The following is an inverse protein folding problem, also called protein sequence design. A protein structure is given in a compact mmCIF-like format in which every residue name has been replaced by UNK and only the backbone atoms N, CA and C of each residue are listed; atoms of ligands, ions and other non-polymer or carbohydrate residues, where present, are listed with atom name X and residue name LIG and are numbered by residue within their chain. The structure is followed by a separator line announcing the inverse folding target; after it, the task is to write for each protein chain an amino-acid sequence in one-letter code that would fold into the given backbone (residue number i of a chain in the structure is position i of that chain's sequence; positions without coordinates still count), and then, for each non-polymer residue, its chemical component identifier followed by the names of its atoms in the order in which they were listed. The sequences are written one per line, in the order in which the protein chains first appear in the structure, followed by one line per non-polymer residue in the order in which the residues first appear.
data_IF_589814696966
#
_entry.id   IF_589814696966
#
_cell.length_a   1.000
_cell.length_b   1.000
_cell.length_c   1.000
_cell.angle_alpha   90.00
_cell.angle_beta   90.00
_cell.angle_gamma   90.00
#
_symmetry.space_group_name_H-M   'P 1'
#
loop_
_entity.id
_entity.type
_entity.pdbx_description
1 polymer ?
#
# COMPACT_ATOMS: atom_id res chain seq x y z
N UNK A 1 2.54 11.64 -18.47
CA UNK A 1 1.73 11.97 -17.09
C UNK A 1 2.10 11.08 -16.43
N UNK A 2 2.17 10.87 -15.23
CA UNK A 2 1.82 9.80 -14.20
C UNK A 2 0.88 9.45 -14.13
N UNK A 3 0.71 8.01 -14.08
CA UNK A 3 -0.95 7.12 -13.74
C UNK A 3 -1.66 7.72 -11.97
N UNK A 4 -2.31 8.60 -12.02
CA UNK A 4 -3.24 8.60 -10.85
C UNK A 4 -3.79 7.18 -10.14
N UNK A 5 -3.25 6.70 -9.07
CA UNK A 5 -3.63 5.39 -8.64
C UNK A 5 -3.98 6.15 -7.18
N UNK A 6 -5.25 4.88 -6.56
CA UNK A 6 -5.16 4.59 -5.03
C UNK A 6 -4.58 3.37 -4.83
N UNK A 7 -4.07 2.78 -3.94
CA UNK A 7 -3.59 1.18 -3.93
C UNK A 7 -4.31 0.91 -2.89
N UNK A 8 -4.64 -0.12 -2.78
CA UNK A 8 -5.96 -0.73 -2.00
C UNK A 8 -5.30 -2.05 -1.78
N UNK A 9 -4.86 -2.50 -0.45
CA UNK A 9 -4.11 -4.22 -0.12
C UNK A 9 -4.58 -4.38 1.60
N UNK A 10 -4.23 -5.71 2.03
CA UNK A 10 -4.42 -6.06 3.05
C UNK A 10 -3.01 -6.83 3.25
N UNK A 11 -2.17 -5.96 3.64
CA UNK A 11 -0.51 -5.69 3.80
C UNK A 11 0.09 -6.98 4.30
N UNK A 12 0.01 -7.89 3.41
CA UNK A 12 0.95 -9.33 3.80
C UNK A 12 2.49 -8.70 3.27
N UNK A 13 3.71 -9.74 2.86
CA UNK A 13 4.96 -9.41 2.29
C UNK A 13 5.39 -8.90 1.36
N UNK A 14 4.57 -9.36 0.40
CA UNK A 14 4.19 -8.91 -0.95
C UNK A 14 3.20 -7.69 -1.30
N UNK A 15 2.29 -7.26 -0.65
CA UNK A 15 1.67 -6.04 -0.57
C UNK A 15 3.06 -4.79 0.19
N UNK A 16 3.68 -5.18 0.52
CA UNK A 16 4.66 -4.18 1.18
C UNK A 16 5.61 -3.92 -0.07
N UNK A 17 6.27 -4.65 -0.76
CA UNK A 17 6.94 -4.91 -2.17
C UNK A 17 6.53 -4.15 -2.94
N UNK A 18 4.82 -4.21 -2.94
CA UNK A 18 4.16 -3.62 -4.25
C UNK A 18 3.80 -1.75 -3.65
N UNK A 19 3.87 -1.87 -2.44
CA UNK A 19 3.80 -0.11 -2.34
C UNK A 19 4.74 0.20 -2.25
N UNK A 20 6.32 -0.49 -2.22
CA UNK A 20 7.05 0.40 -2.07
C UNK A 20 7.80 0.49 -3.85
N UNK A 21 7.16 -0.37 -4.44
CA UNK A 21 8.00 -0.04 -5.83
C UNK A 21 6.87 0.51 -6.23
N UNK A 22 5.31 1.02 -5.97
CA UNK A 22 4.47 2.07 -6.54
C UNK A 22 5.05 3.29 -6.01
N UNK A 23 5.40 3.49 -5.25
CA UNK A 23 6.06 4.68 -4.30
C UNK A 23 7.32 5.37 -4.90
N UNK A 24 8.17 4.15 -5.58
CA UNK A 24 9.64 4.32 -6.43
C UNK A 24 9.10 4.81 -7.55
N UNK A 25 8.14 4.31 -8.45
CA UNK A 25 7.83 4.58 -9.77
C UNK A 25 7.91 6.13 -10.15
N UNK A 26 8.24 6.56 -11.32
CA UNK A 26 8.18 7.65 -11.62
C UNK A 26 6.66 7.90 -12.74
N UNK A 27 6.36 6.53 -13.09
CA UNK A 27 4.93 6.44 -13.58
C UNK A 27 3.73 6.09 -13.08
N UNK A 28 3.88 6.50 -11.43
CA UNK A 28 2.56 6.44 -10.81
C UNK A 28 2.74 7.43 -10.26
N UNK A 29 1.33 8.31 -9.62
CA UNK A 29 1.15 8.99 -8.63
C UNK A 29 0.17 8.44 -7.79
N UNK A 30 0.47 8.20 -6.43
CA UNK A 30 0.11 7.42 -5.81
C UNK A 30 -0.77 8.20 -4.60
N UNK A 31 -1.79 8.46 -4.75
CA UNK A 31 -2.64 9.27 -4.20
C UNK A 31 -3.72 9.16 -2.87
N UNK A 32 -3.51 7.93 -2.32
CA UNK A 32 -3.98 7.43 -1.73
C UNK A 32 -3.28 5.38 -1.18
N UNK A 33 -3.20 5.14 0.20
CA UNK A 33 -3.19 3.88 -0.10
C UNK A 33 -4.49 3.24 1.65
N UNK A 34 -5.20 2.71 0.87
CA UNK A 34 -5.61 2.43 2.07
C UNK A 34 -5.89 0.46 2.04
N UNK A 35 -6.39 0.14 3.39
CA UNK A 35 -5.72 -0.87 4.05
C UNK A 35 -7.44 -1.59 4.35
N UNK A 36 -7.57 -2.65 3.33
CA UNK A 36 -8.76 -3.78 3.53
C UNK A 36 -8.74 -4.90 4.73
N UNK A 37 -9.20 -5.34 5.55
CA UNK A 37 -9.37 -7.02 6.18
C UNK A 37 -9.40 -7.98 5.24
N UNK A 38 -8.28 -8.65 5.53
CA UNK A 38 -8.41 -10.03 4.56
C UNK A 38 -7.79 -10.84 5.33
N UNK A 39 -6.62 -11.38 5.00
CA UNK A 39 -5.60 -12.12 6.10
C UNK A 39 -5.50 -12.14 7.18
N UNK A 40 -6.27 -11.10 7.82
CA UNK A 40 -5.55 -10.40 9.23
C UNK A 40 -6.32 -9.58 9.82
N UNK A 41 -6.56 -8.93 11.18
CA UNK A 41 -7.61 -8.00 11.53
C UNK A 41 -7.60 -6.99 10.96
N UNK A 42 -8.37 -5.73 10.77
CA UNK A 42 -8.47 -4.38 10.19
C UNK A 42 -7.11 -3.59 10.53
N UNK A 43 -7.26 -3.93 12.50
CA UNK A 43 -5.82 -2.95 12.94
C UNK A 43 -4.54 -3.39 12.84
N UNK A 44 -4.44 -4.69 12.54
CA UNK A 44 -3.17 -5.31 12.10
C UNK A 44 -2.50 -4.66 10.67
N UNK A 45 -3.91 -5.05 9.76
CA UNK A 45 -3.41 -4.28 8.13
C UNK A 45 -3.46 -3.09 8.49
N UNK A 46 -4.09 -1.93 9.02
CA UNK A 46 -3.79 -0.86 8.82
C UNK A 46 -2.44 -0.44 9.74
N UNK A 47 -1.86 -1.84 10.45
CA UNK A 47 -0.53 -1.12 11.36
C UNK A 47 0.70 -1.53 10.17
N UNK A 48 0.20 -2.23 9.58
CA UNK A 48 1.27 -2.69 8.46
C UNK A 48 1.66 -2.18 7.77
N UNK A 49 0.62 -0.98 6.54
CA UNK A 49 0.79 -0.62 6.24
C UNK A 49 1.96 0.95 6.61
N UNK A 50 1.27 1.23 7.83
CA UNK A 50 1.65 2.29 8.83
C UNK A 50 3.27 2.18 8.86
N UNK A 51 3.88 1.27 8.77
CA UNK A 51 5.02 0.53 8.94
C UNK A 51 5.83 0.51 8.19
N UNK A 52 5.48 0.18 6.74
CA UNK A 52 5.99 0.59 5.74
C UNK A 52 5.94 1.62 4.82
N UNK A 53 5.16 2.69 5.47
CA UNK A 53 5.77 4.07 4.96
C UNK A 53 6.53 4.80 6.20
N UNK A 54 6.72 4.40 7.41
CA UNK A 54 7.40 5.21 8.10
C UNK A 54 9.32 4.78 8.27
#
# INVERSE_FOLDING_TARGET
MALPILLDCDPGHDDAIAIVLALASLELDVKAITSSAGNQTPEKTLRNVLRVLT
#
